data_IF_134913471142
#
_entry.id   IF_134913471142
#
_cell.length_a   1.000
_cell.length_b   1.000
_cell.length_c   1.000
_cell.angle_alpha   90.00
_cell.angle_beta   90.00
_cell.angle_gamma   90.00
#
_symmetry.space_group_name_H-M   'P 1'
#
loop_
_entity.id
_entity.type
_entity.pdbx_description
1 polymer ?
#
# COMPACT_ATOMS: atom_id res chain seq x y z
N UNK A 1 2.97 49.87 11.88
CA UNK A 1 2.58 48.71 12.66
C UNK A 1 1.88 48.12 11.23
N UNK A 2 0.50 48.23 10.47
CA UNK A 2 -0.10 47.47 10.18
C UNK A 2 0.62 46.57 9.10
N UNK A 3 1.92 47.26 8.52
CA UNK A 3 2.92 46.21 7.35
C UNK A 3 3.58 45.52 8.23
N UNK A 4 3.87 45.47 9.49
CA UNK A 4 4.45 44.99 10.24
C UNK A 4 3.99 43.88 10.36
N UNK A 5 2.72 43.68 11.19
CA UNK A 5 1.52 43.02 11.38
C UNK A 5 1.51 41.76 10.12
N UNK A 6 1.27 42.33 9.11
CA UNK A 6 0.54 41.57 7.54
C UNK A 6 1.63 40.46 7.40
N UNK A 7 2.93 41.42 7.40
CA UNK A 7 4.26 40.19 7.39
C UNK A 7 4.92 39.69 8.37
N UNK A 8 4.30 39.46 9.52
CA UNK A 8 4.21 38.60 10.75
C UNK A 8 3.49 37.38 10.36
N UNK A 9 1.94 38.06 9.90
CA UNK A 9 0.94 36.89 9.72
C UNK A 9 1.35 36.08 8.51
N UNK A 10 2.12 36.79 7.89
CA UNK A 10 2.08 35.98 6.57
C UNK A 10 2.96 35.07 6.53
N UNK A 11 4.08 34.99 7.62
CA UNK A 11 5.21 34.25 8.00
C UNK A 11 4.24 32.97 8.22
N UNK A 12 3.50 33.52 10.12
CA UNK A 12 2.97 32.29 10.45
C UNK A 12 1.70 31.48 9.45
N UNK A 13 1.60 31.91 8.50
CA UNK A 13 0.67 31.34 7.51
C UNK A 13 1.47 30.33 6.69
N UNK A 14 2.92 30.73 6.17
CA UNK A 14 3.88 29.95 5.35
C UNK A 14 4.44 28.93 6.47
N UNK A 15 4.75 29.14 7.93
CA UNK A 15 5.18 28.12 8.54
C UNK A 15 3.92 27.09 8.85
N UNK A 16 2.74 27.13 9.05
CA UNK A 16 1.64 26.76 9.25
C UNK A 16 1.29 25.69 8.07
N UNK A 17 1.85 26.07 6.62
CA UNK A 17 1.70 25.32 5.13
C UNK A 17 2.98 24.29 5.47
N UNK A 18 4.16 25.13 5.58
CA UNK A 18 5.20 24.18 5.71
C UNK A 18 5.11 22.95 6.70
N UNK A 19 4.78 23.13 7.88
CA UNK A 19 4.82 22.08 8.70
C UNK A 19 3.45 20.98 8.20
N UNK A 20 2.67 21.19 7.58
CA UNK A 20 1.34 20.37 7.31
C UNK A 20 2.00 19.40 6.02
N UNK A 21 2.92 20.34 5.13
CA UNK A 21 3.62 19.62 4.01
C UNK A 21 4.20 18.59 4.54
N UNK A 22 5.19 18.92 5.24
CA UNK A 22 6.36 17.98 6.12
C UNK A 22 5.57 16.72 7.01
N UNK A 23 4.69 17.45 7.64
CA UNK A 23 3.84 15.90 8.06
C UNK A 23 3.07 15.05 6.93
N UNK A 24 2.57 15.52 5.89
CA UNK A 24 1.91 14.63 4.65
C UNK A 24 2.87 13.97 3.76
N UNK A 25 4.22 14.49 3.78
CA UNK A 25 5.49 14.10 2.99
C UNK A 25 6.23 12.58 4.04
N UNK A 26 6.25 13.01 5.49
CA UNK A 26 6.90 12.12 6.52
C UNK A 26 5.80 10.96 6.27
N UNK A 27 4.50 11.01 6.33
CA UNK A 27 3.77 9.79 6.39
C UNK A 27 3.77 9.55 4.55
N UNK A 28 3.98 10.01 3.58
CA UNK A 28 3.96 9.30 2.44
C UNK A 28 5.34 8.65 2.55
N UNK A 29 6.15 8.72 3.07
CA UNK A 29 7.59 8.60 3.46
C UNK A 29 7.74 6.87 3.65
N UNK A 30 7.15 7.28 4.90
CA UNK A 30 6.98 5.89 6.17
C UNK A 30 6.28 4.90 4.92
N UNK A 31 4.68 5.37 4.22
CA UNK A 31 4.42 4.52 3.41
C UNK A 31 5.18 3.97 2.24
N UNK A 32 5.69 4.42 1.46
CA UNK A 32 7.04 4.09 0.91
C UNK A 32 8.15 3.26 1.19
N UNK A 33 8.32 3.45 2.73
CA UNK A 33 9.25 2.57 3.31
C UNK A 33 8.91 1.32 3.44
N UNK A 34 7.40 1.34 4.15
CA UNK A 34 6.71 -0.12 4.14
C UNK A 34 6.87 -1.23 2.80
N UNK A 35 6.32 -0.14 1.76
CA UNK A 35 6.39 -0.86 0.62
C UNK A 35 7.56 -1.54 -0.07
N UNK A 36 8.47 -0.84 0.30
CA UNK A 36 9.79 -0.76 0.09
C UNK A 36 11.02 -1.65 1.28
N UNK A 37 10.41 -2.26 2.22
CA UNK A 37 10.94 -3.07 3.03
C UNK A 37 10.08 -4.62 2.47
N UNK A 38 9.16 -4.67 2.20
CA UNK A 38 8.43 -5.89 0.90
C UNK A 38 8.63 -5.95 -0.26
N UNK A 39 10.25 -6.91 0.14
CA UNK A 39 11.14 -6.88 -1.46
C UNK A 39 9.96 -7.71 -2.41
N UNK A 40 10.19 -7.37 -3.64
CA UNK A 40 9.82 -8.77 -4.67
C UNK A 40 9.86 -10.05 -4.03
N UNK A 41 11.00 -10.34 -3.92
CA UNK A 41 10.99 -11.63 -3.07
C UNK A 41 9.65 -12.08 -2.13
N UNK A 42 9.34 -11.26 -1.22
CA UNK A 42 8.42 -11.43 -0.03
C UNK A 42 7.06 -11.58 -1.18
N UNK A 43 6.75 -10.72 -2.11
CA UNK A 43 5.58 -10.68 -2.57
C UNK A 43 5.79 -12.15 -3.44
N UNK A 44 6.51 -12.25 -3.65
CA UNK A 44 6.67 -13.63 -4.90
C UNK A 44 6.36 -15.14 -3.80
N UNK A 45 6.72 -15.07 -2.91
CA UNK A 45 6.81 -16.04 -1.85
C UNK A 45 5.31 -15.93 -1.23
N UNK A 46 4.36 -14.70 -1.01
CA UNK A 46 3.39 -14.42 -0.45
C UNK A 46 2.60 -14.88 -1.46
N UNK A 47 2.52 -14.79 -3.38
CA UNK A 47 1.62 -15.30 -4.28
C UNK A 47 1.92 -16.43 -4.63
N UNK A 48 2.76 -16.85 -4.00
CA UNK A 48 2.99 -18.70 -4.51
C UNK A 48 2.47 -19.53 -3.40
N UNK A 49 2.07 -19.09 -2.07
CA UNK A 49 1.60 -19.78 -1.40
C UNK A 49 -0.13 -19.27 -1.00
N UNK A 50 -0.88 -18.36 -1.04
CA UNK A 50 -1.74 -17.64 -1.51
C UNK A 50 -2.41 -18.32 -2.87
N UNK A 51 -1.77 -18.50 -4.09
CA UNK A 51 -2.39 -19.50 -5.03
C UNK A 51 -2.42 -20.41 -5.01
N UNK A 52 -1.56 -21.18 -4.56
CA UNK A 52 -1.56 -22.72 -4.28
C UNK A 52 -2.67 -23.15 -3.29
N UNK A 53 -3.04 -21.90 -1.99
CA UNK A 53 -4.00 -22.76 -1.29
C UNK A 53 -5.47 -22.41 -1.63
N UNK A 54 -5.59 -21.28 -2.77
CA UNK A 54 -6.91 -21.11 -3.60
C UNK A 54 -7.11 -22.26 -4.63
N UNK A 55 -5.89 -22.23 -5.54
CA UNK A 55 -6.02 -23.06 -6.70
C UNK A 55 -6.64 -24.49 -6.25
N UNK A 56 -6.49 -24.76 -4.54
CA UNK A 56 -6.67 -25.84 -3.87
C UNK A 56 -7.68 -26.44 -3.49
N UNK A 57 -8.66 -25.07 -3.19
CA UNK A 57 -10.07 -24.49 -3.16
C UNK A 57 -11.09 -24.32 -4.20
N UNK A 58 -10.16 -23.22 -5.11
CA UNK A 58 -11.60 -22.81 -5.86
C UNK A 58 -10.75 -23.21 -7.60
N UNK A 59 -11.04 -23.65 -8.74
CA UNK A 59 -10.72 -23.99 -9.64
C UNK A 59 -10.53 -22.59 -10.64
N UNK A 60 -11.06 -21.68 -10.32
CA UNK A 60 -10.78 -20.48 -10.69
C UNK A 60 -11.09 -19.39 -9.83
N UNK A 61 -9.93 -18.65 -8.95
CA UNK A 61 -10.39 -18.15 -7.90
C UNK A 61 -10.84 -16.31 -8.97
N UNK A 62 -11.92 -15.94 -7.88
CA UNK A 62 -11.57 -14.86 -8.52
C UNK A 62 -10.84 -13.74 -7.74
N UNK A 63 -10.54 -12.26 -8.69
CA UNK A 63 -9.98 -11.28 -8.34
C UNK A 63 -10.16 -10.46 -6.98
N UNK A 64 -11.12 -10.80 -6.42
CA UNK A 64 -11.85 -10.73 -5.34
C UNK A 64 -11.44 -12.13 -4.09
N UNK A 65 -11.55 -12.17 -4.15
CA UNK A 65 -10.98 -14.29 -3.82
C UNK A 65 -9.82 -14.04 -3.48
N UNK A 66 -9.08 -14.00 -4.39
CA UNK A 66 -7.67 -13.26 -4.45
C UNK A 66 -7.24 -12.16 -3.42
N UNK A 67 -7.31 -11.15 -3.41
CA UNK A 67 -7.08 -10.41 -2.83
C UNK A 67 -7.41 -10.43 -1.10
N UNK A 68 -8.71 -10.88 -0.66
CA UNK A 68 -9.19 -11.77 0.24
C UNK A 68 -7.67 -12.12 1.27
N UNK A 69 -7.55 -13.82 0.32
CA UNK A 69 -6.77 -14.41 0.83
C UNK A 69 -5.51 -13.81 0.94
N UNK A 70 -4.98 -13.10 -0.09
CA UNK A 70 -3.54 -12.39 0.26
C UNK A 70 -3.37 -11.56 1.56
N UNK A 71 -4.77 -10.08 1.77
CA UNK A 71 -5.64 -9.68 2.87
C UNK A 71 -4.81 -10.42 4.22
N UNK A 72 -5.60 -11.42 4.18
CA UNK A 72 -5.34 -12.71 5.06
C UNK A 72 -4.11 -13.32 5.69
N UNK A 73 -3.32 -13.55 4.27
CA UNK A 73 -1.90 -13.95 4.30
C UNK A 73 -1.29 -12.61 5.21
N UNK A 74 -0.93 -11.65 5.03
CA UNK A 74 -0.41 -10.46 5.16
C UNK A 74 -1.18 -9.88 6.67
N UNK A 75 -2.07 -10.35 7.06
CA UNK A 75 -2.59 -9.91 8.44
C UNK A 75 -1.71 -11.29 9.16
N UNK A 76 -1.24 -12.17 8.71
CA UNK A 76 -0.74 -13.36 9.45
C UNK A 76 0.51 -13.11 9.66
N UNK A 77 1.26 -12.46 8.59
CA UNK A 77 2.84 -12.34 8.41
C UNK A 77 3.01 -11.54 8.09
N UNK A 78 2.75 -10.50 8.47
CA UNK A 78 2.80 -9.04 8.36
C UNK A 78 2.24 -7.70 8.40
N UNK A 79 1.37 -7.91 9.48
CA UNK A 79 0.25 -7.19 9.82
C UNK A 79 0.04 -5.59 10.11
N UNK A 80 1.45 -5.37 10.15
CA UNK A 80 2.26 -3.69 10.06
C UNK A 80 1.73 -3.13 8.72
N UNK A 81 1.96 -3.79 8.03
CA UNK A 81 1.98 -3.42 6.61
C UNK A 81 0.87 -3.51 6.34
N UNK A 82 -0.47 -3.53 6.50
CA UNK A 82 -1.79 -3.45 6.11
C UNK A 82 -2.38 -2.35 7.38
N UNK A 83 -1.78 -2.12 8.33
CA UNK A 83 -2.03 -1.26 9.35
C UNK A 83 -1.86 0.11 9.23
N UNK A 84 -0.30 0.07 8.38
CA UNK A 84 0.56 1.13 7.65
C UNK A 84 -0.11 2.07 6.20
N UNK A 85 -0.58 0.88 5.59
CA UNK A 85 -0.83 1.49 4.40
C UNK A 85 -2.56 2.36 4.18
N UNK A 86 -3.06 1.60 4.87
CA UNK A 86 -4.75 1.64 5.15
C UNK A 86 -5.64 1.20 4.34
N UNK A 87 -6.58 0.81 3.99
CA UNK A 87 -7.55 -0.20 3.22
C UNK A 87 -7.58 0.84 1.33
N UNK A 88 -7.61 1.53 1.06
CA UNK A 88 -7.50 2.48 0.19
C UNK A 88 -6.02 2.57 -0.55
N UNK A 89 -5.39 2.39 -0.10
CA UNK A 89 -4.04 2.44 -0.64
C UNK A 89 -3.42 0.84 -1.13
N UNK A 90 -3.94 -0.04 -0.03
CA UNK A 90 -3.73 -1.32 -0.34
C UNK A 90 -4.54 -1.70 -1.62
N UNK A 91 -5.82 -0.83 -1.60
CA UNK A 91 -6.93 -1.66 -2.87
C UNK A 91 -5.87 -1.28 -3.59
N UNK A 92 -5.33 -0.02 -3.81
CA UNK A 92 -4.74 1.05 -5.03
C UNK A 92 -3.24 0.03 -5.35
N UNK A 93 -2.62 -0.22 -4.56
CA UNK A 93 -1.48 -0.90 -4.84
C UNK A 93 -2.11 -2.54 -5.25
N UNK A 94 -2.91 -2.85 -4.82
CA UNK A 94 -3.84 -4.61 -5.42
C UNK A 94 -3.86 -4.57 -7.09
N UNK A 95 -4.44 -3.29 -7.03
CA UNK A 95 -5.42 -3.55 -8.67
C UNK A 95 -3.82 -2.84 -9.54
N UNK A 96 -3.16 -2.08 -9.13
CA UNK A 96 -1.96 -1.34 -10.11
C UNK A 96 -0.57 -2.73 -10.34
N UNK A 97 -0.65 -2.58 -9.13
CA UNK A 97 0.92 -4.00 -9.46
C UNK A 97 0.17 -5.27 -9.07
N UNK A 98 0.07 -5.73 -8.24
CA UNK A 98 -0.35 -7.30 -7.59
C UNK A 98 -1.52 -7.66 -8.63
N UNK A 99 -2.22 -7.37 -8.80
CA UNK A 99 -3.18 -7.48 -9.43
C UNK A 99 -2.75 -8.03 -11.58
N UNK A 100 -2.03 -7.20 -12.06
CA UNK A 100 -1.39 -7.87 -13.20
C UNK A 100 -0.39 -9.19 -12.62
N UNK A 101 0.67 -9.22 -12.11
CA UNK A 101 1.22 -10.19 -11.67
C UNK A 101 0.17 -11.24 -11.41
N UNK A 102 -0.61 -11.50 -10.44
CA UNK A 102 -2.03 -13.16 -10.70
C UNK A 102 -2.69 -13.44 -11.79
N UNK A 103 -2.53 -12.22 -13.09
CA UNK A 103 -3.16 -12.50 -13.91
C UNK A 103 -2.46 -13.24 -15.09
N UNK A 104 -0.99 -12.71 -15.37
CA UNK A 104 0.11 -13.28 -15.26
C UNK A 104 0.50 -14.72 -15.44
N UNK A 105 0.07 -15.12 -13.71
CA UNK A 105 1.10 -16.27 -13.10
C UNK A 105 -0.21 -17.34 -13.86
N UNK A 106 -1.65 -17.04 -13.86
CA UNK A 106 -2.84 -17.76 -13.86
C UNK A 106 -2.63 -18.28 -15.56
N UNK A 107 -2.51 -17.26 -16.61
CA UNK A 107 -2.17 -18.03 -17.88
C UNK A 107 -1.22 -18.58 -18.10
N UNK A 108 0.14 -18.11 -17.49
CA UNK A 108 0.77 -19.27 -17.48
C UNK A 108 0.79 -20.32 -17.16
N UNK A 109 0.14 -21.18 -16.35
CA UNK A 109 0.20 -22.23 -15.79
C UNK A 109 -1.43 -23.32 -16.25
N UNK A 110 -1.76 -22.40 -17.69
CA UNK A 110 -3.37 -22.79 -18.09
C UNK A 110 -2.74 -22.92 -19.28
#
# INVERSE_FOLDING_TARGET
>A
MKLLDEKITSIYRLCRRISEQQRLDSQTIQRLVVVNELSDEFWNRAYKKVSKELILKILFPSDTEYREALEKYLAEHASHYIENLGRNTWVSLFESKLLPEVREIINNNQ
#
